data_IF_751075033718
#
_entry.id   IF_751075033718
#
_cell.length_a   1.000
_cell.length_b   1.000
_cell.length_c   1.000
_cell.angle_alpha   90.00
_cell.angle_beta   90.00
_cell.angle_gamma   90.00
#
_symmetry.space_group_name_H-M   'P 1'
#
loop_
_entity.id
_entity.type
_entity.pdbx_description
1 polymer ?
#
# COMPACT_ATOMS: atom_id res chain seq x y z
N UNK A 1 -2.10 9.74 13.59
CA UNK A 1 -2.85 9.84 12.50
C UNK A 1 -1.36 9.01 11.32
N UNK A 2 -2.12 8.37 10.53
CA UNK A 2 -0.97 8.58 9.07
C UNK A 2 -1.40 8.99 8.18
N UNK A 3 0.31 10.01 7.71
CA UNK A 3 0.07 10.88 6.70
C UNK A 3 0.72 10.32 5.41
N UNK A 4 0.35 9.67 4.55
CA UNK A 4 0.74 8.71 3.56
C UNK A 4 1.11 9.82 2.12
N UNK A 5 2.08 10.32 1.73
CA UNK A 5 2.43 10.76 0.61
C UNK A 5 2.05 9.77 -0.89
N UNK A 6 1.78 9.47 -1.62
CA UNK A 6 1.33 8.89 -2.88
C UNK A 6 1.90 9.47 -3.99
N UNK A 7 2.45 8.78 -5.44
CA UNK A 7 2.53 9.07 -6.14
C UNK A 7 1.06 9.49 -7.21
N UNK A 8 0.97 9.92 -7.80
CA UNK A 8 -0.36 10.14 -8.92
C UNK A 8 -1.24 8.76 -9.19
N UNK A 9 -0.38 8.20 -9.34
CA UNK A 9 -0.78 6.57 -9.88
C UNK A 9 -1.22 6.17 -9.03
N UNK A 10 -0.66 6.02 -7.42
CA UNK A 10 -1.51 5.09 -6.64
C UNK A 10 -2.29 5.93 -5.76
N UNK A 11 -2.34 7.47 -6.13
CA UNK A 11 -3.55 8.15 -5.77
C UNK A 11 -4.91 7.64 -6.15
N UNK A 12 -5.05 7.60 -7.91
CA UNK A 12 -5.89 7.19 -8.24
C UNK A 12 -6.23 5.85 -8.73
N UNK A 13 -5.36 4.98 -7.87
CA UNK A 13 -5.88 3.70 -7.90
C UNK A 13 -6.88 2.97 -6.57
N UNK A 14 -6.38 3.97 -5.12
CA UNK A 14 -6.75 3.97 -4.13
C UNK A 14 -8.04 4.83 -4.23
N UNK A 15 -8.75 6.21 -4.89
CA UNK A 15 -9.65 7.12 -4.95
C UNK A 15 -10.60 5.90 -5.67
N UNK A 16 -9.91 5.32 -6.66
CA UNK A 16 -10.89 4.43 -7.76
C UNK A 16 -11.68 2.78 -7.51
N UNK A 17 -10.80 2.14 -5.74
CA UNK A 17 -11.25 1.48 -5.11
C UNK A 17 -10.76 0.16 -5.73
N UNK A 18 -9.44 0.26 -6.38
CA UNK A 18 -8.26 -0.99 -7.17
C UNK A 18 -7.80 -1.28 -6.51
N UNK A 19 -7.03 -0.40 -5.70
CA UNK A 19 -6.14 -0.72 -4.64
C UNK A 19 -6.54 -0.36 -3.27
N UNK A 20 -6.60 -2.22 -2.69
CA UNK A 20 -7.56 -1.51 -1.15
C UNK A 20 -6.45 -2.34 -0.17
N UNK A 21 -5.26 -2.47 -0.17
CA UNK A 21 -3.48 -2.69 0.33
C UNK A 21 -2.32 -1.67 0.09
N UNK A 22 -2.16 -0.62 0.95
CA UNK A 22 -1.26 0.20 0.72
C UNK A 22 -0.42 -0.38 1.83
N UNK A 23 1.12 -0.71 1.00
CA UNK A 23 2.47 -1.49 1.69
C UNK A 23 3.37 -0.43 2.04
N UNK A 24 3.93 -0.10 3.21
CA UNK A 24 4.98 1.00 3.92
C UNK A 24 5.51 -0.07 4.54
N UNK A 25 6.83 0.59 4.42
CA UNK A 25 8.19 0.65 5.31
C UNK A 25 8.24 0.57 6.46
N UNK A 26 8.48 -0.04 7.41
CA UNK A 26 8.57 -0.35 8.99
C UNK A 26 7.21 -0.45 9.60
N UNK A 27 7.04 -0.40 10.69
CA UNK A 27 6.26 -0.99 11.84
C UNK A 27 5.09 -0.22 11.19
N UNK A 28 3.67 -0.57 11.88
CA UNK A 28 2.51 -0.13 11.59
C UNK A 28 2.56 1.14 12.45
N UNK A 29 1.14 2.54 11.50
CA UNK A 29 1.71 3.75 11.92
C UNK A 29 -0.14 3.55 13.17
N UNK A 30 -0.30 4.11 14.02
CA UNK A 30 -0.86 4.29 14.97
C UNK A 30 -2.23 5.03 14.09
N UNK A 31 -3.41 4.44 14.50
CA UNK A 31 -4.95 5.24 14.08
C UNK A 31 -5.50 4.47 13.15
N UNK A 32 -6.88 4.35 13.01
CA UNK A 32 -7.55 3.83 11.72
C UNK A 32 -7.79 4.79 10.95
N UNK A 33 -7.73 5.79 10.35
CA UNK A 33 -7.87 6.92 9.20
C UNK A 33 -6.32 6.49 8.88
N UNK A 34 -6.19 6.61 7.22
CA UNK A 34 -5.33 6.75 6.50
C UNK A 34 -5.22 8.39 5.55
N UNK A 35 -4.73 9.31 5.83
CA UNK A 35 -4.69 9.97 5.27
C UNK A 35 -3.68 9.65 3.60
N UNK A 36 -4.55 9.29 2.58
CA UNK A 36 -3.25 9.61 1.43
C UNK A 36 -3.52 11.38 0.72
N UNK A 37 -1.86 11.88 0.42
CA UNK A 37 -1.77 12.76 0.12
C UNK A 37 -1.37 12.51 -1.36
N UNK A 38 -1.64 13.11 -2.79
CA UNK A 38 -0.39 13.36 -3.62
C UNK A 38 -0.72 14.66 -4.58
N UNK A 39 0.17 15.72 -4.49
CA UNK A 39 0.27 17.00 -4.80
C UNK A 39 -0.80 17.60 -4.09
N UNK A 40 -1.46 18.63 -4.36
CA UNK A 40 -3.07 19.22 -3.65
C UNK A 40 -4.04 18.41 -3.19
N UNK A 41 -3.94 16.84 -3.37
CA UNK A 41 -4.95 16.00 -3.74
C UNK A 41 -4.80 15.23 -2.69
N UNK A 42 -6.06 15.10 -1.46
CA UNK A 42 -6.03 14.56 -0.46
C UNK A 42 -7.07 13.46 -0.44
N UNK A 43 -7.02 12.25 0.67
CA UNK A 43 -8.03 11.23 0.24
C UNK A 43 -7.91 10.89 1.62
N UNK A 44 -9.20 10.36 2.55
CA UNK A 44 -9.12 9.57 3.95
C UNK A 44 -9.40 8.23 3.62
N UNK A 45 -9.10 7.08 4.34
CA UNK A 45 -9.84 5.89 3.77
C UNK A 45 -9.56 5.26 5.24
N UNK A 46 -10.39 4.34 5.62
CA UNK A 46 -10.59 4.12 7.07
C UNK A 46 -9.65 2.78 7.02
N UNK A 47 -8.98 2.01 7.97
CA UNK A 47 -7.36 1.10 7.89
C UNK A 47 -8.92 -0.01 8.45
N UNK A 48 -9.05 -0.56 7.72
CA UNK A 48 -10.14 -2.40 8.69
C UNK A 48 -9.32 -3.24 9.12
N UNK A 49 -7.77 -3.16 8.65
CA UNK A 49 -6.64 -4.37 8.89
C UNK A 49 -5.34 -3.96 8.56
N UNK A 50 -4.67 -4.10 9.13
CA UNK A 50 -2.79 -4.35 9.72
C UNK A 50 -2.18 -5.64 9.60
N UNK A 51 -1.46 -5.65 8.81
CA UNK A 51 -0.52 -7.22 8.82
C UNK A 51 1.01 -6.59 8.69
N UNK A 52 1.68 -7.17 9.43
CA UNK A 52 3.25 -6.99 9.10
C UNK A 52 3.99 -8.11 8.83
N UNK A 53 4.93 -8.03 7.91
CA UNK A 53 5.71 -9.00 7.68
C UNK A 53 7.10 -8.65 6.59
N UNK A 54 7.19 -9.32 5.73
CA UNK A 54 8.28 -8.79 4.47
C UNK A 54 7.49 -8.90 3.41
N UNK A 55 7.87 -8.26 2.25
CA UNK A 55 7.14 -8.01 1.55
C UNK A 55 6.64 -9.23 0.30
N UNK A 56 7.73 -10.63 0.55
CA UNK A 56 6.69 -11.58 -0.21
C UNK A 56 6.03 -12.43 0.48
N UNK A 57 6.19 -11.92 2.02
CA UNK A 57 4.85 -12.42 2.93
C UNK A 57 3.20 -11.60 2.79
N UNK A 58 3.51 -10.56 2.61
CA UNK A 58 2.23 -9.42 2.49
C UNK A 58 2.00 -9.78 1.10
N UNK A 59 2.70 -9.70 0.02
CA UNK A 59 2.05 -9.75 -1.03
C UNK A 59 1.45 -11.13 -1.94
N UNK A 60 0.91 -11.75 -2.02
CA UNK A 60 0.30 -13.40 -2.06
C UNK A 60 -0.07 -13.26 -3.78
N UNK A 61 -0.41 -14.20 -4.24
CA UNK A 61 -1.23 -14.64 -5.22
C UNK A 61 -2.87 -13.93 -5.17
N UNK A 62 -3.51 -14.48 -4.25
CA UNK A 62 -4.48 -13.69 -3.47
C UNK A 62 -4.52 -12.18 -3.66
N UNK A 63 -3.68 -11.61 -3.07
CA UNK A 63 -3.97 -10.14 -3.47
C UNK A 63 -3.05 -9.00 -4.02
N UNK A 64 -2.36 -9.61 -4.48
CA UNK A 64 -1.29 -8.61 -5.37
C UNK A 64 -1.80 -7.63 -6.33
N UNK A 65 -3.05 -7.79 -6.81
CA UNK A 65 -3.62 -7.10 -7.79
C UNK A 65 -4.44 -5.61 -6.73
N UNK A 66 -4.81 -6.31 -5.51
CA UNK A 66 -5.32 -5.61 -4.86
C UNK A 66 -3.55 -4.15 -4.12
N UNK A 67 -2.83 -4.71 -4.05
CA UNK A 67 -1.52 -3.80 -3.89
C UNK A 67 -1.25 -2.83 -4.64
N UNK A 68 -1.03 -3.31 -5.90
CA UNK A 68 -0.64 -2.98 -7.38
C UNK A 68 -1.13 -3.47 -8.49
N UNK A 69 -2.66 -2.59 -9.11
CA UNK A 69 -3.35 -2.75 -9.51
C UNK A 69 -2.66 -3.01 -11.53
N UNK A 70 -1.72 -2.42 -11.34
CA UNK A 70 -1.12 -2.89 -13.13
C UNK A 70 -0.77 -4.34 -13.25
N UNK A 71 0.20 -4.94 -11.72
CA UNK A 71 0.69 -5.86 -11.73
C UNK A 71 -0.04 -7.69 -12.37
N UNK A 72 0.63 -7.82 -12.85
CA UNK A 72 0.20 -9.72 -13.30
C UNK A 72 0.42 -10.43 -12.82
N UNK A 73 1.52 -10.77 -12.00
CA UNK A 73 1.43 -11.31 -11.05
C UNK A 73 2.81 -11.06 -9.64
N UNK A 74 2.34 -11.76 -8.78
CA UNK A 74 2.76 -11.50 -7.31
C UNK A 74 4.25 -11.05 -7.68
N UNK A 75 5.02 -11.20 -8.20
CA UNK A 75 6.28 -11.17 -8.43
C UNK A 75 6.50 -9.61 -9.30
N UNK A 76 5.78 -9.16 -10.36
CA UNK A 76 5.70 -8.15 -10.23
C UNK A 76 5.00 -6.57 -9.31
N UNK A 77 4.13 -7.50 -8.39
CA UNK A 77 3.36 -6.25 -7.65
C UNK A 77 5.28 -5.93 -6.43
N UNK A 78 6.14 -7.31 -6.45
CA UNK A 78 6.71 -7.06 -5.30
C UNK A 78 8.15 -5.90 -5.79
N UNK A 79 8.36 -6.06 -7.39
CA UNK A 79 9.43 -5.98 -8.44
C UNK A 79 8.90 -3.69 -8.46
N UNK A 80 7.73 -3.65 -8.11
CA UNK A 80 7.29 -2.29 -8.32
C UNK A 80 7.65 -1.59 -6.90
N UNK A 81 7.12 -2.16 -5.96
CA UNK A 81 7.22 -1.80 -4.22
C UNK A 81 8.68 -1.61 -3.66
N UNK A 82 9.85 -2.64 -4.37
CA UNK A 82 11.34 -2.30 -4.63
C UNK A 82 11.85 -1.19 -5.45
N UNK A 83 11.05 -1.15 -6.35
CA UNK A 83 11.55 0.29 -7.26
C UNK A 83 11.48 1.32 -6.31
N UNK A 84 10.12 1.68 -5.07
CA UNK A 84 10.00 2.85 -3.89
C UNK A 84 10.93 2.66 -3.03
N UNK A 85 11.24 1.53 -2.64
CA UNK A 85 11.69 1.10 -1.54
C UNK A 85 13.33 0.16 -1.44
N UNK A 86 13.70 0.44 -2.69
CA UNK A 86 14.81 -0.28 -2.50
C UNK A 86 14.57 -1.94 -2.46
N UNK A 87 16.34 -1.94 -1.87
CA UNK A 87 16.57 -3.85 -1.77
C UNK A 87 16.31 -4.02 -0.04
N UNK A 88 15.90 -3.22 0.68
CA UNK A 88 15.03 -3.25 2.14
C UNK A 88 14.45 -4.04 2.21
N UNK A 89 14.23 -5.50 3.19
CA UNK A 89 14.19 -6.48 3.48
C UNK A 89 13.78 -6.65 4.70
N UNK A 90 13.50 -5.66 5.37
CA UNK A 90 13.34 -6.03 6.53
C UNK A 90 11.77 -5.99 7.01
N UNK A 91 11.39 -4.97 7.67
CA UNK A 91 9.80 -5.48 8.40
C UNK A 91 8.91 -4.17 7.53
N UNK A 92 7.70 -5.17 7.16
CA UNK A 92 6.78 -3.74 6.30
C UNK A 92 5.26 -3.78 6.92
N UNK A 93 4.38 -3.17 6.48
CA UNK A 93 3.45 -2.64 7.39
C UNK A 93 2.64 -2.56 6.05
N UNK A 94 1.30 -3.74 6.22
CA UNK A 94 0.25 -4.13 5.02
C UNK A 94 -0.91 -3.24 5.50
N UNK A 95 -1.66 -2.22 5.32
CA UNK A 95 -2.73 -1.39 5.35
C UNK A 95 -3.86 -1.80 4.51
N UNK A 96 -4.71 -2.20 4.78
CA UNK A 96 -5.86 -2.56 4.31
C UNK A 96 -6.97 -1.17 4.35
N UNK A 97 -7.44 -0.81 3.53
CA UNK A 97 -8.01 0.36 3.52
C UNK A 97 -9.45 -0.13 3.08
N UNK A 98 -10.67 0.75 2.83
CA UNK A 98 -11.76 0.76 2.70
C UNK A 98 -12.39 2.21 2.07
N UNK A 99 -12.77 2.45 0.90
CA UNK A 99 -13.50 3.79 0.49
C UNK A 99 -14.43 3.82 1.49
#
# INVERSE_FOLDING_TARGET
LPLLRTKKEVFIWLKEGKKTIEIRKGKPYRGDIAYFISGPNELQLKIIQKETGRLTELVRSDNFRRVIPCAETPAEAVAYLRGLYGDYDGVFTAYHVSP
#
